data_IF_720830330916
#
_entry.id   IF_720830330916
#
_cell.length_a   1.000
_cell.length_b   1.000
_cell.length_c   1.000
_cell.angle_alpha   90.00
_cell.angle_beta   90.00
_cell.angle_gamma   90.00
#
_symmetry.space_group_name_H-M   'P 1'
#
loop_
_entity.id
_entity.type
_entity.pdbx_description
1 polymer ?
#
# COMPACT_ATOMS: atom_id res chain seq x y z
N UNK A 1 3.67 11.76 -1.50
CA UNK A 1 4.92 10.96 -1.78
C UNK A 1 5.95 11.73 -1.71
N UNK A 2 6.09 12.75 -2.41
CA UNK A 2 7.42 13.39 -2.59
C UNK A 2 8.33 14.30 -1.74
N UNK A 3 7.56 14.81 -0.71
CA UNK A 3 7.80 15.56 0.62
C UNK A 3 8.15 14.57 1.53
N UNK A 4 7.42 13.38 1.83
CA UNK A 4 8.19 12.18 2.68
C UNK A 4 8.92 11.98 2.35
N UNK A 5 9.59 11.38 0.93
CA UNK A 5 10.73 10.86 0.55
C UNK A 5 12.04 12.08 0.89
N UNK A 6 11.53 13.52 0.13
CA UNK A 6 12.47 14.62 0.42
C UNK A 6 12.93 14.56 2.02
N UNK A 7 12.40 13.87 2.92
CA UNK A 7 12.95 13.71 4.20
C UNK A 7 14.25 13.33 4.42
N UNK A 8 14.31 12.25 3.80
CA UNK A 8 15.72 11.51 3.60
C UNK A 8 16.55 11.22 2.38
N UNK A 9 16.23 11.76 1.50
CA UNK A 9 16.92 11.79 0.37
C UNK A 9 17.19 13.48 -0.52
N UNK A 10 18.71 13.31 -0.70
CA UNK A 10 19.24 14.90 -1.23
C UNK A 10 18.07 15.13 -2.33
N UNK A 11 18.11 16.62 -2.65
CA UNK A 11 17.73 17.36 -3.40
C UNK A 11 17.95 16.99 -4.90
N UNK A 12 17.40 17.45 -5.64
CA UNK A 12 17.29 17.22 -7.10
C UNK A 12 16.51 15.26 -7.49
N UNK A 13 16.82 14.66 -6.63
CA UNK A 13 16.58 13.15 -6.97
C UNK A 13 15.63 13.02 -7.29
N UNK A 14 15.29 12.12 -8.51
CA UNK A 14 13.89 11.45 -8.84
C UNK A 14 13.50 10.73 -8.07
N UNK A 15 11.89 11.14 -7.77
CA UNK A 15 10.83 9.91 -6.95
C UNK A 15 9.87 8.99 -8.14
N UNK A 16 9.31 10.37 -8.47
CA UNK A 16 8.37 9.63 -9.56
C UNK A 16 8.50 10.30 -10.96
N UNK A 17 8.26 9.95 -11.59
CA UNK A 17 7.57 10.10 -13.23
C UNK A 17 6.04 9.55 -13.58
N UNK A 18 5.21 10.53 -14.16
CA UNK A 18 4.20 9.99 -14.98
C UNK A 18 4.38 10.06 -16.55
N UNK A 19 4.05 9.18 -16.95
CA UNK A 19 4.19 9.26 -18.38
C UNK A 19 2.70 8.35 -19.19
N UNK A 20 2.00 9.09 -19.88
CA UNK A 20 0.72 9.06 -20.98
C UNK A 20 0.98 8.70 -22.19
N UNK A 21 -0.05 8.97 -22.68
CA UNK A 21 -0.47 9.53 -24.53
C UNK A 21 -0.27 10.36 -24.88
N UNK A 22 -0.57 11.31 -23.92
CA UNK A 22 -0.04 13.02 -24.17
C UNK A 22 1.07 13.79 -23.65
N UNK A 23 2.09 13.65 -23.80
CA UNK A 23 3.40 13.82 -24.01
C UNK A 23 3.61 14.82 -23.32
N UNK A 24 2.71 16.36 -23.35
CA UNK A 24 2.46 17.28 -22.71
C UNK A 24 1.86 16.97 -21.16
N UNK A 25 1.33 16.15 -20.78
CA UNK A 25 1.22 16.04 -19.37
C UNK A 25 1.85 15.21 -18.55
N UNK A 26 3.05 15.04 -19.59
CA UNK A 26 4.13 14.07 -19.07
C UNK A 26 4.55 14.54 -17.70
N UNK A 27 4.64 14.23 -16.40
CA UNK A 27 5.45 14.93 -15.10
C UNK A 27 6.54 14.08 -14.62
N UNK A 28 7.76 14.87 -14.55
CA UNK A 28 9.08 14.24 -13.42
C UNK A 28 8.53 14.98 -11.99
N UNK A 29 8.87 14.55 -10.92
CA UNK A 29 8.75 14.84 -9.69
C UNK A 29 10.30 14.43 -8.92
N UNK A 30 10.73 15.32 -8.37
CA UNK A 30 12.04 15.35 -7.81
C UNK A 30 12.04 16.15 -6.43
N UNK A 31 13.07 15.77 -5.60
CA UNK A 31 13.22 16.47 -4.17
C UNK A 31 13.36 17.54 -4.51
N UNK A 32 13.17 18.07 -3.44
CA UNK A 32 12.86 20.26 -3.65
C UNK A 32 13.85 20.69 -2.87
N UNK A 33 14.23 20.35 -1.53
CA UNK A 33 15.14 20.74 -0.64
C UNK A 33 16.27 19.44 -0.37
N UNK A 34 17.34 20.23 0.30
CA UNK A 34 18.45 18.96 0.87
C UNK A 34 17.26 18.28 2.24
N UNK A 35 17.47 16.90 2.73
CA UNK A 35 16.87 15.96 3.43
C UNK A 35 17.11 16.62 4.66
N UNK A 36 16.17 15.78 5.70
CA UNK A 36 16.00 16.14 7.41
C UNK A 36 17.27 15.61 7.60
N UNK A 37 16.95 14.00 7.26
CA UNK A 37 18.22 13.17 7.46
C UNK A 37 18.25 12.37 6.51
N UNK A 38 19.72 12.41 6.05
CA UNK A 38 20.12 11.48 4.66
C UNK A 38 20.58 10.23 5.34
N UNK A 39 20.96 10.05 6.61
CA UNK A 39 21.94 9.08 7.02
C UNK A 39 20.70 8.11 8.15
N UNK A 40 19.88 8.39 8.79
CA UNK A 40 19.39 7.38 9.83
C UNK A 40 19.01 6.18 9.19
N UNK A 41 18.94 4.98 9.72
CA UNK A 41 18.75 3.53 8.85
C UNK A 41 17.29 3.94 8.80
N UNK A 42 16.96 3.17 7.67
CA UNK A 42 15.47 3.63 7.33
C UNK A 42 14.84 2.27 6.71
N UNK A 43 13.51 1.99 7.63
CA UNK A 43 12.85 0.54 7.26
C UNK A 43 11.42 0.88 7.14
N UNK A 44 10.98 0.60 5.51
CA UNK A 44 9.79 0.90 5.42
C UNK A 44 8.50 -0.44 5.71
N UNK A 45 7.71 -0.25 6.52
CA UNK A 45 6.57 -1.53 6.63
C UNK A 45 5.73 -1.58 5.38
N UNK A 46 5.12 -2.48 4.56
CA UNK A 46 4.49 -3.13 3.51
C UNK A 46 3.85 -4.03 3.49
N UNK A 47 2.21 -3.68 3.24
CA UNK A 47 1.67 -4.70 2.60
C UNK A 47 0.53 -4.91 2.07
N UNK A 48 -0.23 -6.16 1.46
CA UNK A 48 -0.50 -5.96 0.60
C UNK A 48 -1.80 -4.62 0.31
N UNK A 49 -2.00 -3.80 0.92
CA UNK A 49 -3.17 -2.91 1.20
C UNK A 49 -2.57 -1.70 0.98
N UNK A 50 -1.27 -1.42 0.87
CA UNK A 50 0.17 -0.45 0.85
C UNK A 50 0.01 -0.19 -0.76
N UNK A 51 -1.00 1.13 -1.12
CA UNK A 51 -1.27 1.29 -2.67
C UNK A 51 -0.61 2.95 -2.92
N UNK A 52 -0.99 2.66 -4.57
CA UNK A 52 -0.42 4.45 -4.92
C UNK A 52 0.46 5.09 -4.68
N UNK A 53 0.67 6.10 -3.84
CA UNK A 53 0.85 7.37 -3.29
C UNK A 53 2.48 6.52 -2.24
N UNK A 54 1.54 5.29 -1.12
CA UNK A 54 2.46 4.89 -0.36
C UNK A 54 3.64 3.84 -1.49
N UNK A 55 3.05 3.09 -2.55
CA UNK A 55 3.97 2.98 -3.72
C UNK A 55 5.29 3.26 -3.88
N UNK A 56 4.80 4.72 -4.35
CA UNK A 56 5.77 6.07 -4.44
C UNK A 56 6.80 5.88 -3.74
N UNK A 57 6.25 6.49 -2.54
CA UNK A 57 6.96 6.21 -1.36
C UNK A 57 8.29 5.14 -0.91
N UNK A 58 7.76 3.86 -0.78
CA UNK A 58 8.03 2.69 -0.63
C UNK A 58 9.30 2.75 -1.84
N UNK A 59 8.75 2.32 -2.95
CA UNK A 59 9.84 1.68 -4.22
C UNK A 59 10.84 3.28 -4.69
N UNK A 60 10.23 4.54 -4.71
CA UNK A 60 11.55 5.05 -4.82
C UNK A 60 12.61 5.48 -3.31
N UNK A 61 12.06 5.10 -2.10
CA UNK A 61 13.61 4.67 -1.48
C UNK A 61 14.16 3.47 -1.50
N UNK A 62 13.48 2.60 -1.90
CA UNK A 62 13.90 1.34 -2.54
C UNK A 62 14.71 1.29 -3.69
N UNK A 63 14.56 2.50 -4.95
CA UNK A 63 15.11 1.93 -6.15
C UNK A 63 16.48 3.09 -5.97
N UNK A 64 16.52 4.05 -4.70
CA UNK A 64 17.54 4.76 -4.40
C UNK A 64 18.37 4.00 -3.35
N UNK A 65 18.07 3.02 -2.83
CA UNK A 65 18.95 2.14 -1.78
C UNK A 65 18.88 2.90 -0.62
N UNK A 66 17.77 4.09 -0.51
CA UNK A 66 18.13 4.47 0.57
C UNK A 66 17.47 3.88 1.55
N UNK A 67 16.00 3.06 1.75
CA UNK A 67 15.46 2.16 2.45
C UNK A 67 15.47 0.78 2.28
N UNK A 68 15.13 0.03 3.42
CA UNK A 68 15.11 -1.38 3.86
C UNK A 68 13.43 -1.65 3.84
N UNK A 69 12.98 -2.26 2.65
CA UNK A 69 11.53 -2.49 2.37
C UNK A 69 11.19 -3.90 3.14
N UNK A 70 10.59 -3.91 4.20
CA UNK A 70 9.72 -5.03 4.85
C UNK A 70 8.45 -5.01 4.88
N UNK A 71 8.05 -6.62 4.45
CA UNK A 71 6.62 -6.88 5.07
C UNK A 71 5.80 -8.11 3.63
N UNK A 72 4.37 -7.41 2.78
CA UNK A 72 4.59 -8.10 2.02
C UNK A 72 4.32 -7.47 0.80
N UNK A 73 4.33 -8.11 -0.33
CA UNK A 73 3.92 -7.49 -1.41
C UNK A 73 3.09 -6.24 -1.33
N UNK A 74 2.77 -5.35 -1.91
CA UNK A 74 2.27 -4.08 -2.15
C UNK A 74 1.05 -4.23 -3.43
N UNK A 75 -0.17 -3.66 -3.26
CA UNK A 75 -1.30 -3.70 -4.11
C UNK A 75 -1.05 -3.82 -5.82
N UNK A 76 0.10 -2.65 -6.18
CA UNK A 76 0.49 -2.32 -7.33
C UNK A 76 -0.89 -1.36 -8.36
N UNK A 77 -1.05 -0.56 -7.58
CA UNK A 77 -1.83 1.12 -8.08
C UNK A 77 -0.91 1.76 -8.72
N UNK A 78 -0.17 1.64 -10.18
CA UNK A 78 0.36 2.45 -10.46
C UNK A 78 0.03 3.50 -11.66
N UNK A 79 -1.57 3.45 -11.38
CA UNK A 79 -2.28 4.22 -12.97
C UNK A 79 -2.61 5.97 -12.39
N UNK A 80 -2.55 6.83 -13.30
CA UNK A 80 -3.43 8.22 -12.73
C UNK A 80 -4.16 8.21 -13.07
N UNK A 81 -5.21 8.60 -12.36
CA UNK A 81 -6.50 9.58 -12.90
C UNK A 81 -7.07 10.27 -12.52
N UNK A 82 -7.62 11.21 -13.79
CA UNK A 82 -8.43 12.60 -13.56
C UNK A 82 -9.70 12.45 -14.02
N UNK A 83 -10.19 13.36 -12.97
CA UNK A 83 -11.50 13.53 -12.61
C UNK A 83 -12.30 15.02 -13.73
N UNK A 84 -12.66 14.90 -14.59
CA UNK A 84 -13.50 15.88 -15.50
C UNK A 84 -14.86 16.17 -14.91
N UNK A 85 -15.56 17.21 -15.48
CA UNK A 85 -16.68 17.95 -14.96
C UNK A 85 -17.09 17.39 -16.38
N UNK A 86 -18.59 17.07 -16.26
CA UNK A 86 -20.01 16.85 -17.35
C UNK A 86 -20.75 17.81 -17.47
N UNK A 87 -21.48 18.05 -18.33
CA UNK A 87 -23.00 18.63 -17.52
C UNK A 87 -23.41 17.55 -17.14
N UNK A 88 -24.72 18.28 -16.56
CA UNK A 88 -25.71 17.96 -15.49
C UNK A 88 -25.12 17.31 -14.50
N UNK A 89 -24.21 17.75 -13.72
CA UNK A 89 -23.38 17.76 -12.95
C UNK A 89 -22.52 16.45 -12.58
N UNK A 90 -22.51 15.66 -13.34
CA UNK A 90 -21.66 13.96 -13.42
C UNK A 90 -20.15 14.69 -13.98
N UNK A 91 -19.09 13.43 -13.46
CA UNK A 91 -18.21 13.39 -13.75
C UNK A 91 -17.57 12.37 -14.53
N UNK A 92 -16.48 12.64 -15.02
CA UNK A 92 -16.03 11.11 -15.97
C UNK A 92 -14.86 11.33 -15.15
N UNK A 93 -13.90 10.31 -14.66
CA UNK A 93 -13.02 9.65 -13.91
C UNK A 93 -12.25 8.82 -14.72
N UNK A 94 -11.30 9.71 -16.07
CA UNK A 94 -10.20 8.33 -16.87
C UNK A 94 -8.61 8.44 -16.69
N UNK A 95 -8.32 7.53 -17.06
CA UNK A 95 -6.84 7.12 -17.12
C UNK A 95 -6.39 7.85 -17.70
N UNK A 96 -5.21 8.42 -17.35
CA UNK A 96 -4.18 9.61 -18.40
C UNK A 96 -2.95 9.06 -18.62
N UNK A 97 -2.40 8.54 -17.71
CA UNK A 97 -0.97 8.21 -17.17
C UNK A 97 -0.54 6.71 -16.39
N UNK A 98 0.42 6.82 -16.46
CA UNK A 98 1.61 5.46 -15.35
C UNK A 98 2.90 6.42 -15.06
N UNK A 99 2.35 5.85 -13.62
CA UNK A 99 3.59 6.18 -12.62
C UNK A 99 5.04 5.08 -12.99
N UNK A 100 5.93 5.59 -13.22
CA UNK A 100 7.54 5.48 -13.59
C UNK A 100 8.38 6.11 -11.82
N UNK A 101 8.62 4.79 -11.18
CA UNK A 101 9.59 4.90 -10.21
C UNK A 101 11.26 5.56 -10.72
N UNK A 102 12.12 5.67 -9.44
CA UNK A 102 13.38 6.41 -10.06
C UNK A 102 14.18 4.58 -10.70
N UNK A 103 14.09 3.74 -11.18
CA UNK A 103 14.90 2.46 -11.62
C UNK A 103 14.12 2.47 -13.18
N UNK A 104 13.00 3.25 -13.39
CA UNK A 104 12.18 3.32 -14.10
C UNK A 104 11.40 1.99 -15.06
N UNK A 105 10.88 1.30 -13.64
CA UNK A 105 9.91 0.69 -13.78
C UNK A 105 8.69 1.09 -13.47
N UNK A 106 7.52 0.43 -13.75
CA UNK A 106 6.12 0.89 -13.68
C UNK A 106 5.45 -0.49 -12.79
N UNK A 107 4.85 0.17 -11.35
CA UNK A 107 4.52 -0.36 -9.74
C UNK A 107 3.12 -0.99 -10.84
N UNK A 108 2.55 -0.99 -11.96
CA UNK A 108 1.13 -1.38 -11.83
C UNK A 108 0.93 -2.85 -12.15
N UNK A 109 0.19 -3.42 -11.16
CA UNK A 109 -0.02 -5.06 -11.75
C UNK A 109 -1.03 -5.67 -12.51
N UNK A 110 -1.97 -4.59 -12.59
CA UNK A 110 -3.53 -4.99 -13.19
C UNK A 110 -3.43 -4.57 -14.96
N UNK A 111 -3.24 -5.41 -15.67
CA UNK A 111 -3.29 -5.39 -17.24
C UNK A 111 -4.74 -4.60 -17.54
N UNK A 112 -4.99 -3.08 -17.77
CA UNK A 112 -6.31 -3.17 -17.89
C UNK A 112 -6.81 -3.17 -20.06
N UNK A 113 -5.76 -3.20 -20.20
CA UNK A 113 -5.75 -3.33 -22.26
C UNK A 113 -5.97 -4.22 -22.90
N UNK A 114 -6.09 -5.62 -21.35
CA UNK A 114 -6.48 -6.63 -22.02
C UNK A 114 -7.51 -7.00 -20.53
N UNK A 115 -8.79 -7.76 -21.32
CA UNK A 115 -9.91 -8.31 -20.34
C UNK A 115 -10.47 -9.44 -21.13
N UNK A 116 -10.58 -10.75 -20.12
CA UNK A 116 -11.67 -11.78 -20.16
C UNK A 116 -12.78 -11.50 -21.28
N UNK A 117 -13.48 -13.02 -21.15
CA UNK A 117 -14.83 -12.73 -22.05
C UNK A 117 -15.83 -12.31 -20.68
N UNK A 118 -15.61 -11.88 -19.87
CA UNK A 118 -16.47 -11.92 -18.54
C UNK A 118 -16.69 -10.90 -18.09
N UNK A 119 -14.85 -9.89 -18.56
CA UNK A 119 -14.79 -8.14 -18.21
C UNK A 119 -13.81 -8.06 -17.37
N UNK A 120 -13.08 -9.37 -16.86
CA UNK A 120 -12.44 -9.30 -15.94
C UNK A 120 -11.16 -9.18 -16.44
N UNK A 121 -10.41 -7.94 -15.27
CA UNK A 121 -8.94 -7.77 -15.41
C UNK A 121 -7.99 -8.86 -15.34
N UNK A 122 -6.96 -8.74 -15.68
CA UNK A 122 -5.75 -9.74 -15.63
C UNK A 122 -4.89 -9.18 -15.25
N UNK A 123 -3.95 -9.98 -13.90
CA UNK A 123 -2.28 -9.01 -13.60
C UNK A 123 -1.32 -9.33 -14.96
N UNK A 124 -0.49 -8.29 -15.08
CA UNK A 124 0.37 -8.62 -16.11
C UNK A 124 0.94 -10.15 -15.90
N UNK A 125 1.18 -10.50 -17.02
CA UNK A 125 2.05 -11.67 -17.10
C UNK A 125 2.89 -11.91 -17.13
N UNK A 126 3.32 -13.14 -16.34
CA UNK A 126 4.80 -13.49 -15.67
C UNK A 126 5.91 -12.72 -17.06
N UNK A 127 5.54 -13.44 -18.36
CA UNK A 127 6.62 -13.48 -19.20
C UNK A 127 6.72 -12.03 -19.86
N UNK A 128 5.79 -11.25 -19.12
CA UNK A 128 5.87 -9.48 -19.92
C UNK A 128 6.50 -8.64 -18.41
N UNK A 129 6.93 -9.35 -17.59
CA UNK A 129 7.92 -8.78 -16.53
C UNK A 129 9.02 -8.10 -16.72
N UNK A 130 9.21 -7.30 -16.53
CA UNK A 130 10.49 -6.85 -16.43
C UNK A 130 11.78 -6.69 -15.38
N UNK A 131 13.05 -6.44 -15.54
CA UNK A 131 13.97 -6.43 -14.46
C UNK A 131 14.70 -5.01 -15.06
N UNK A 132 14.70 -4.20 -13.54
CA UNK A 132 15.32 -3.50 -13.52
C UNK A 132 16.33 -3.66 -12.20
N UNK A 133 16.36 -2.10 -11.80
CA UNK A 133 18.04 -2.17 -11.15
C UNK A 133 17.97 -0.96 -9.91
N UNK A 134 17.82 -1.28 -8.98
CA UNK A 134 18.26 0.13 -8.07
C UNK A 134 19.99 1.01 -7.85
N UNK A 135 19.64 1.92 -7.62
CA UNK A 135 21.08 2.51 -7.67
C UNK A 135 22.04 2.18 -7.37
N UNK A 136 22.22 0.79 -6.26
CA UNK A 136 23.41 -0.02 -6.59
C UNK A 136 23.26 -1.51 -7.04
N UNK A 137 22.60 -1.33 -8.13
CA UNK A 137 22.44 -2.97 -8.66
C UNK A 137 21.17 -3.70 -8.42
N UNK A 138 20.67 -4.17 -7.45
CA UNK A 138 19.86 -4.74 -6.44
C UNK A 138 18.81 -5.05 -8.16
N UNK A 139 18.42 -6.35 -8.22
CA UNK A 139 17.20 -6.31 -9.05
C UNK A 139 15.50 -5.98 -8.54
N UNK A 140 14.85 -5.54 -9.17
CA UNK A 140 13.38 -5.11 -8.88
C UNK A 140 12.70 -5.13 -9.95
N UNK A 141 11.30 -5.47 -9.79
CA UNK A 141 10.77 -6.13 -11.21
C UNK A 141 9.44 -5.18 -11.42
N UNK A 142 9.08 -4.62 -12.46
CA UNK A 142 8.03 -4.24 -12.93
C UNK A 142 6.41 -4.85 -12.76
N UNK A 143 5.45 -4.47 -13.03
CA UNK A 143 4.07 -5.25 -13.02
C UNK A 143 3.69 -5.99 -11.78
N UNK A 144 3.98 -5.69 -10.68
CA UNK A 144 3.80 -7.23 -9.53
C UNK A 144 3.51 -5.66 -8.48
N UNK A 145 3.76 -4.33 -8.21
CA UNK A 145 3.72 -3.73 -7.11
C UNK A 145 5.36 -3.55 -6.67
N UNK A 146 5.26 -2.91 -5.27
CA UNK A 146 6.62 -3.27 -4.88
C UNK A 146 7.05 -5.06 -4.06
N UNK A 147 7.97 -5.26 -4.81
CA UNK A 147 8.13 -6.06 -3.67
C UNK A 147 9.05 -6.20 -2.49
N UNK A 148 8.73 -6.49 -1.12
CA UNK A 148 10.16 -6.35 -0.07
C UNK A 148 10.91 -6.63 -0.33
N UNK A 149 12.16 -6.14 0.46
CA UNK A 149 13.56 -6.84 0.49
C UNK A 149 13.57 -8.19 1.39
N UNK A 150 12.48 -8.01 2.48
CA UNK A 150 12.58 -8.91 3.50
C UNK A 150 11.48 -9.00 3.46
N UNK A 151 10.70 -10.12 3.13
CA UNK A 151 9.32 -10.75 3.23
C UNK A 151 9.15 -11.41 4.54
N UNK A 152 8.19 -11.06 5.22
CA UNK A 152 7.55 -11.27 6.28
C UNK A 152 5.86 -11.76 6.16
N UNK A 153 5.79 -13.35 6.06
CA UNK A 153 5.10 -14.35 6.04
C UNK A 153 4.01 -13.52 6.99
N UNK A 154 2.91 -13.40 7.07
CA UNK A 154 1.30 -13.09 8.49
C UNK A 154 0.99 -14.43 8.48
N UNK A 155 0.82 -14.95 10.06
CA UNK A 155 0.52 -16.43 10.31
C UNK A 155 -1.07 -16.50 9.69
N UNK A 156 -1.29 -16.97 8.81
CA UNK A 156 -3.17 -17.70 7.96
C UNK A 156 -3.54 -17.54 9.68
N UNK A 157 -4.47 -16.27 9.68
CA UNK A 157 -5.40 -15.83 10.49
C UNK A 157 -6.36 -17.26 10.84
N UNK A 158 -6.57 -17.84 11.51
CA UNK A 158 -7.91 -18.63 11.59
C UNK A 158 -9.16 -18.20 11.19
N UNK A 159 -10.26 -19.08 10.16
CA UNK A 159 -11.08 -18.60 8.99
C UNK A 159 -12.35 -18.10 10.50
N UNK A 160 -12.66 -18.51 11.59
CA UNK A 160 -13.12 -17.88 12.11
C UNK A 160 -12.66 -16.43 13.07
N UNK A 161 -11.56 -16.23 12.69
CA UNK A 161 -11.38 -14.44 13.25
C UNK A 161 -11.64 -13.50 11.86
N UNK A 162 -11.53 -14.39 10.32
CA UNK A 162 -11.98 -13.11 9.38
C UNK A 162 -13.31 -13.24 9.52
N UNK A 163 -14.38 -13.93 10.23
CA UNK A 163 -15.74 -14.24 9.95
C UNK A 163 -16.47 -13.66 10.98
N UNK A 164 -15.40 -13.01 12.71
CA UNK A 164 -15.96 -12.10 13.47
C UNK A 164 -15.13 -10.52 13.33
N UNK A 165 -14.40 -10.49 12.64
CA UNK A 165 -14.15 -9.20 11.54
C UNK A 165 -14.93 -8.54 10.95
N UNK A 166 -15.71 -9.78 9.88
CA UNK A 166 -16.55 -9.07 8.23
C UNK A 166 -17.63 -9.01 9.33
N UNK A 167 -18.07 -9.24 10.61
CA UNK A 167 -19.49 -8.88 11.32
C UNK A 167 -19.03 -8.12 12.44
N UNK A 168 -17.83 -7.27 12.71
CA UNK A 168 -17.29 -6.38 13.43
C UNK A 168 -17.53 -6.74 14.99
N UNK A 169 -17.63 -7.78 15.06
CA UNK A 169 -17.93 -8.79 16.45
C UNK A 169 -16.83 -7.47 17.57
N UNK A 170 -15.76 -8.16 16.73
CA UNK A 170 -14.75 -7.24 17.98
C UNK A 170 -14.80 -5.78 18.74
N UNK A 171 -15.27 -5.10 17.78
CA UNK A 171 -15.58 -3.83 17.85
C UNK A 171 -17.03 -3.53 18.69
N UNK A 172 -17.78 -4.66 17.91
CA UNK A 172 -19.04 -4.17 19.41
C UNK A 172 -19.02 -4.93 20.56
N UNK A 173 -18.02 -6.27 20.62
CA UNK A 173 -17.51 -6.73 21.87
C UNK A 173 -16.98 -5.48 22.97
N UNK A 174 -15.86 -4.87 22.47
CA UNK A 174 -15.41 -3.53 22.99
C UNK A 174 -16.07 -2.44 23.36
N UNK A 175 -17.13 -2.05 22.65
CA UNK A 175 -18.09 -1.18 22.79
C UNK A 175 -19.15 -1.61 24.01
N UNK A 176 -19.22 -2.55 24.14
CA UNK A 176 -20.03 -3.41 25.11
C UNK A 176 -18.99 -2.93 26.82
N UNK A 177 -18.04 -3.59 26.45
CA UNK A 177 -16.92 -3.76 27.34
C UNK A 177 -16.16 -2.17 27.94
N UNK A 178 -16.68 -1.36 27.37
CA UNK A 178 -16.36 -0.10 27.46
C UNK A 178 -17.43 0.87 28.31
N UNK A 179 -18.43 0.84 27.96
CA UNK A 179 -19.81 0.71 28.53
C UNK A 179 -20.04 0.66 29.78
N UNK A 180 -19.60 -0.75 29.95
CA UNK A 180 -19.71 -1.69 30.95
C UNK A 180 -18.60 -1.14 32.50
N UNK A 181 -17.31 -0.98 31.72
CA UNK A 181 -15.95 -0.36 32.40
C UNK A 181 -16.05 1.31 32.26
N UNK A 182 -16.07 1.76 32.62
CA UNK A 182 -15.87 3.36 32.15
C UNK A 182 -14.44 4.05 32.55
N UNK A 183 -13.41 3.30 33.44
CA UNK A 183 -12.29 3.62 33.30
C UNK A 183 -11.46 2.21 33.23
N UNK A 184 -10.91 2.06 31.74
CA UNK A 184 -9.90 1.51 31.33
C UNK A 184 -7.94 2.35 31.36
N UNK A 185 -7.41 1.54 32.11
CA UNK A 185 -6.47 1.89 32.15
C UNK A 185 -5.57 1.67 30.35
N UNK A 186 -4.34 2.38 30.84
CA UNK A 186 -3.45 2.39 29.67
C UNK A 186 -3.40 0.91 28.82
N UNK A 187 -3.11 1.23 27.22
CA UNK A 187 -3.48 0.55 26.72
C UNK A 187 -2.22 -1.10 26.70
N UNK A 188 -1.17 -0.17 26.93
CA UNK A 188 0.32 -0.90 27.63
C UNK A 188 0.09 -2.14 28.75
N UNK A 189 -0.82 -1.47 29.45
CA UNK A 189 -1.27 -2.35 31.21
C UNK A 189 -2.49 -3.30 31.21
N UNK A 190 -3.20 -2.57 30.08
CA UNK A 190 -4.59 -3.78 29.75
C UNK A 190 -4.23 -5.07 29.08
N UNK A 191 -4.91 -6.51 29.91
CA UNK A 191 -4.51 -7.83 29.75
C UNK A 191 -5.80 -8.41 29.33
N UNK A 192 -6.13 -9.08 28.11
CA UNK A 192 -7.27 -9.67 28.47
C UNK A 192 -6.76 -11.39 29.09
N UNK A 193 -7.69 -11.09 30.21
CA UNK A 193 -7.74 -12.53 31.26
C UNK A 193 -8.31 -13.52 30.75
N UNK A 194 -8.69 -14.50 31.44
CA UNK A 194 -9.19 -15.68 31.02
C UNK A 194 -10.53 -15.55 31.14
N UNK A 195 -10.84 -14.79 31.98
CA UNK A 195 -12.66 -14.78 32.19
C UNK A 195 -13.20 -13.20 31.35
N UNK A 196 -12.18 -12.33 30.86
CA UNK A 196 -12.66 -11.79 29.68
C UNK A 196 -12.58 -12.68 28.20
N UNK A 197 -11.60 -12.95 28.15
CA UNK A 197 -11.73 -14.41 26.96
C UNK A 197 -12.78 -14.74 26.62
N UNK A 198 -13.33 -15.69 28.05
CA UNK A 198 -14.79 -16.27 28.24
C UNK A 198 -15.98 -15.72 28.23
N UNK A 199 -16.22 -14.21 28.13
CA UNK A 199 -17.13 -13.25 28.20
C UNK A 199 -17.09 -12.80 26.38
N UNK A 200 -15.85 -12.76 25.73
CA UNK A 200 -16.22 -12.55 24.71
C UNK A 200 -16.64 -13.69 24.10
N UNK A 201 -16.48 -14.74 24.25
CA UNK A 201 -16.19 -16.80 23.54
C UNK A 201 -17.94 -16.45 23.97
N UNK A 202 -18.64 -16.21 24.84
CA UNK A 202 -20.04 -16.10 25.33
C UNK A 202 -20.89 -15.27 24.64
N UNK A 203 -20.11 -13.94 24.33
CA UNK A 203 -20.87 -12.73 23.16
C UNK A 203 -21.01 -13.35 22.48
N UNK A 204 -19.88 -13.66 21.59
CA UNK A 204 -20.28 -14.20 20.37
C UNK A 204 -21.21 -15.76 20.03
N UNK A 205 -21.14 -16.60 20.73
CA UNK A 205 -21.82 -17.82 20.65
C UNK A 205 -22.44 -18.36 19.86
N UNK A 206 -23.64 -17.53 19.81
CA UNK A 206 -24.95 -17.69 19.14
C UNK A 206 -24.88 -16.45 18.39
N UNK A 207 -23.77 -16.11 17.48
CA UNK A 207 -23.51 -14.91 16.55
C UNK A 207 -23.53 -16.25 14.92
N UNK A 208 -24.22 -16.05 14.41
CA UNK A 208 -24.00 -16.47 12.97
C UNK A 208 -22.29 -15.61 12.02
N UNK A 209 -21.31 -16.51 12.17
CA UNK A 209 -19.93 -15.66 11.55
C UNK A 209 -19.46 -16.97 10.84
#
# INVERSE_FOLDING_TARGET
>A
AVNIVNLFVPKNELVVETRGKIPEWDKTYKTLSEPLDATIPLVVLVDGQSASASEIVSGALQDLDRAVIVGDRTYGKGLVQQTRDLFYNSKLKVTVAKYYIPSGRCIQKLDYSHRDSTGKVEEVKEAAIAEFKTRNGRPVFDGRGILPDVEVVDPELAKVVGGLYAKDLFFDFATKYRITHPEIGPAEEFRITDGLYQEFVDFVKDKKF
#
